data_IF_361285928129
#
_entry.id   IF_361285928129
#
_cell.length_a   1.000
_cell.length_b   1.000
_cell.length_c   1.000
_cell.angle_alpha   90.00
_cell.angle_beta   90.00
_cell.angle_gamma   90.00
#
_symmetry.space_group_name_H-M   'P 1'
#
loop_
_entity.id
_entity.type
_entity.pdbx_description
1 polymer ?
#
# COMPACT_ATOMS: atom_id res chain seq x y z
N UNK A 1 -56.54 -47.09 83.93
CA UNK A 1 -56.95 -46.38 82.41
C UNK A 1 -56.80 -47.85 81.17
N UNK A 2 -57.46 -48.13 81.19
CA UNK A 2 -57.63 -49.31 80.07
C UNK A 2 -57.27 -49.17 78.53
N UNK A 3 -56.65 -49.04 77.63
CA UNK A 3 -55.83 -49.51 76.43
C UNK A 3 -57.04 -48.66 75.52
N UNK A 4 -58.45 -49.56 76.15
CA UNK A 4 -59.60 -48.90 75.29
C UNK A 4 -60.17 -47.13 75.61
N UNK A 5 -60.19 -46.79 76.66
CA UNK A 5 -59.97 -45.79 77.11
C UNK A 5 -59.01 -44.49 76.42
N UNK A 6 -57.54 -45.20 76.26
CA UNK A 6 -56.71 -44.45 75.78
C UNK A 6 -57.22 -44.20 74.27
N UNK A 7 -57.52 -45.37 73.77
CA UNK A 7 -58.03 -45.25 72.10
C UNK A 7 -59.20 -44.59 71.84
N UNK A 8 -60.00 -44.87 72.57
CA UNK A 8 -61.82 -43.50 72.90
C UNK A 8 -61.06 -42.32 72.64
N UNK A 9 -60.39 -42.05 73.62
CA UNK A 9 -59.51 -40.41 73.94
C UNK A 9 -58.96 -40.26 73.01
N UNK A 10 -58.55 -40.99 71.82
CA UNK A 10 -57.44 -40.64 71.00
C UNK A 10 -58.43 -39.96 69.59
N UNK A 11 -59.45 -40.82 69.57
CA UNK A 11 -60.52 -40.99 68.59
C UNK A 11 -61.14 -39.70 68.86
N UNK A 12 -61.62 -39.62 69.96
CA UNK A 12 -61.65 -38.23 70.06
C UNK A 12 -61.43 -36.76 69.80
N UNK A 13 -59.92 -37.20 69.82
CA UNK A 13 -58.98 -36.25 70.11
C UNK A 13 -58.47 -35.76 68.43
N UNK A 14 -58.61 -37.54 67.63
CA UNK A 14 -58.62 -37.09 66.11
C UNK A 14 -59.75 -36.69 65.42
N UNK A 15 -60.97 -36.67 66.12
CA UNK A 15 -61.78 -36.12 65.32
C UNK A 15 -61.54 -34.61 64.97
N UNK A 16 -61.29 -34.40 64.00
CA UNK A 16 -61.21 -32.85 63.25
C UNK A 16 -62.35 -32.68 62.72
N UNK A 17 -62.84 -31.63 63.67
CA UNK A 17 -63.96 -31.29 63.13
C UNK A 17 -64.21 -30.58 61.75
N UNK A 18 -65.15 -30.60 60.87
CA UNK A 18 -65.11 -30.16 59.26
C UNK A 18 -64.83 -28.49 59.36
N UNK A 19 -63.99 -28.28 58.29
CA UNK A 19 -63.75 -28.37 57.75
C UNK A 19 -61.94 -29.54 57.73
N UNK A 20 -61.76 -29.75 58.58
CA UNK A 20 -60.23 -30.04 58.80
C UNK A 20 -59.85 -31.84 58.43
N UNK A 21 -60.59 -32.73 58.45
CA UNK A 21 -60.72 -33.81 58.08
C UNK A 21 -60.77 -34.04 56.37
N UNK A 22 -61.71 -32.72 55.58
CA UNK A 22 -61.64 -32.48 54.38
C UNK A 22 -60.40 -32.49 53.42
N UNK A 23 -59.71 -30.96 54.24
CA UNK A 23 -58.23 -31.16 54.17
C UNK A 23 -57.40 -31.94 54.01
N UNK A 24 -57.26 -32.78 55.11
CA UNK A 24 -56.20 -34.10 54.98
C UNK A 24 -56.63 -35.35 54.41
N UNK A 25 -57.86 -35.34 53.50
CA UNK A 25 -58.35 -36.13 52.92
C UNK A 25 -57.78 -35.93 51.39
N UNK A 26 -57.80 -34.14 51.18
CA UNK A 26 -57.28 -33.89 49.91
C UNK A 26 -55.83 -33.56 49.95
N UNK A 27 -55.72 -33.29 50.78
CA UNK A 27 -53.66 -33.02 51.17
C UNK A 27 -52.50 -34.82 50.33
N UNK A 28 -53.39 -35.81 50.89
CA UNK A 28 -53.12 -36.92 50.50
C UNK A 28 -53.14 -37.58 49.02
N UNK A 29 -53.66 -36.57 48.13
CA UNK A 29 -53.51 -36.15 46.53
C UNK A 29 -52.84 -34.79 45.88
N UNK A 30 -53.53 -33.95 47.01
CA UNK A 30 -53.01 -32.70 46.18
C UNK A 30 -51.41 -32.45 46.49
N UNK A 31 -51.00 -32.54 47.55
CA UNK A 31 -49.55 -32.77 47.75
C UNK A 31 -48.50 -33.48 47.04
N UNK A 32 -48.58 -34.76 46.62
CA UNK A 32 -48.08 -35.46 45.20
C UNK A 32 -47.85 -34.46 43.94
N UNK A 33 -49.43 -34.15 43.86
CA UNK A 33 -49.74 -33.75 42.59
C UNK A 33 -49.24 -32.38 42.48
N UNK A 34 -49.05 -31.48 43.49
CA UNK A 34 -48.08 -29.99 43.70
C UNK A 34 -46.59 -30.58 43.51
N UNK A 35 -46.08 -31.28 44.13
CA UNK A 35 -44.93 -31.92 44.29
C UNK A 35 -44.34 -31.89 42.30
N UNK A 36 -45.00 -33.08 41.71
CA UNK A 36 -44.93 -33.59 40.43
C UNK A 36 -44.69 -31.94 39.80
N UNK A 37 -46.05 -31.27 39.88
CA UNK A 37 -45.83 -30.44 38.85
C UNK A 37 -44.90 -28.92 39.26
N UNK A 38 -44.26 -29.00 40.44
CA UNK A 38 -42.85 -28.29 40.61
C UNK A 38 -42.22 -28.69 40.07
N UNK A 39 -41.82 -30.27 40.32
CA UNK A 39 -40.66 -30.88 39.29
C UNK A 39 -40.52 -30.90 37.72
N UNK A 40 -41.60 -30.96 37.03
CA UNK A 40 -41.89 -30.71 35.82
C UNK A 40 -41.35 -29.33 35.51
N UNK A 41 -41.98 -28.77 36.05
CA UNK A 41 -41.80 -27.25 36.15
C UNK A 41 -39.76 -26.99 36.11
N UNK A 42 -38.94 -27.29 37.53
CA UNK A 42 -38.09 -27.59 37.56
C UNK A 42 -37.32 -28.04 36.31
N UNK A 43 -37.76 -29.26 36.06
CA UNK A 43 -36.94 -30.02 35.41
C UNK A 43 -36.71 -29.44 33.67
N UNK A 44 -37.31 -28.44 33.18
CA UNK A 44 -37.60 -27.77 32.03
C UNK A 44 -36.46 -27.06 31.83
N UNK A 45 -35.63 -26.60 32.60
CA UNK A 45 -34.26 -25.70 32.64
C UNK A 45 -33.50 -26.43 32.16
N UNK A 46 -33.51 -27.92 32.74
CA UNK A 46 -32.37 -29.25 31.55
C UNK A 46 -32.81 -29.81 30.23
N UNK A 47 -33.48 -28.78 29.64
CA UNK A 47 -34.03 -29.57 27.94
C UNK A 47 -33.77 -28.57 27.02
N UNK A 48 -33.21 -28.51 25.70
CA UNK A 48 -33.04 -27.98 24.64
C UNK A 48 -34.66 -26.46 24.52
N UNK A 49 -33.95 -25.46 24.40
CA UNK A 49 -35.11 -24.61 23.95
C UNK A 49 -36.29 -25.04 22.52
N UNK A 50 -35.80 -26.11 21.61
CA UNK A 50 -36.63 -25.97 20.66
C UNK A 50 -37.81 -27.46 20.82
N UNK A 51 -37.61 -27.95 21.94
CA UNK A 51 -38.76 -29.39 21.83
C UNK A 51 -39.63 -29.07 22.56
N UNK A 52 -40.76 -29.87 21.82
CA UNK A 52 -41.96 -30.07 21.84
C UNK A 52 -42.24 -30.70 23.16
N UNK A 53 -41.36 -31.58 23.81
CA UNK A 53 -41.02 -32.39 24.99
C UNK A 53 -41.16 -30.99 25.95
N UNK A 54 -40.00 -30.13 26.22
CA UNK A 54 -40.00 -29.38 27.13
C UNK A 54 -41.53 -28.32 27.13
N UNK A 55 -42.43 -28.13 25.98
CA UNK A 55 -43.84 -27.41 26.36
C UNK A 55 -44.72 -27.96 26.55
N UNK A 56 -44.47 -29.73 26.37
CA UNK A 56 -45.75 -30.36 26.87
C UNK A 56 -45.25 -30.78 28.66
N UNK A 57 -44.30 -30.76 29.22
CA UNK A 57 -43.78 -30.76 30.01
C UNK A 57 -44.09 -30.12 31.31
N UNK A 58 -43.99 -28.61 30.37
CA UNK A 58 -44.67 -27.30 31.45
C UNK A 58 -45.61 -27.10 31.36
N UNK A 59 -46.96 -27.56 30.15
CA UNK A 59 -48.15 -27.49 30.14
C UNK A 59 -49.33 -28.71 30.86
N UNK A 60 -48.20 -30.00 31.02
CA UNK A 60 -48.40 -30.63 32.30
C UNK A 60 -48.17 -30.07 33.66
N UNK A 61 -46.93 -29.81 33.73
CA UNK A 61 -46.93 -29.40 35.34
C UNK A 61 -47.63 -28.24 36.04
N UNK A 62 -48.25 -27.62 34.71
CA UNK A 62 -49.27 -26.56 35.18
C UNK A 62 -50.27 -26.82 35.13
N UNK A 63 -50.95 -27.84 34.18
CA UNK A 63 -52.26 -28.74 34.77
C UNK A 63 -52.20 -29.00 35.73
N UNK A 64 -51.28 -29.87 36.31
CA UNK A 64 -51.36 -30.49 37.95
C UNK A 64 -51.02 -29.20 39.06
N UNK A 65 -50.41 -28.46 38.81
CA UNK A 65 -50.54 -27.04 39.89
C UNK A 65 -51.67 -26.57 39.60
N UNK A 66 -52.26 -26.35 38.53
CA UNK A 66 -53.78 -25.76 38.32
C UNK A 66 -55.07 -27.20 39.04
N UNK A 67 -54.99 -28.08 39.02
CA UNK A 67 -55.85 -29.26 39.57
C UNK A 67 -55.62 -29.38 41.07
N UNK A 68 -54.70 -29.38 41.12
CA UNK A 68 -54.29 -29.12 43.19
C UNK A 68 -54.56 -28.23 43.40
N UNK A 69 -54.42 -26.16 42.72
CA UNK A 69 -55.20 -25.24 43.53
C UNK A 69 -56.75 -25.60 43.65
N UNK A 70 -57.53 -25.71 42.53
CA UNK A 70 -58.86 -25.99 42.14
C UNK A 70 -59.43 -27.00 43.48
N UNK A 71 -58.40 -28.29 43.61
CA UNK A 71 -58.88 -29.62 44.63
C UNK A 71 -58.95 -28.89 46.36
N UNK A 72 -58.10 -27.96 46.00
CA UNK A 72 -57.52 -27.40 47.67
C UNK A 72 -58.44 -26.29 47.62
N UNK A 73 -58.91 -25.77 46.92
CA UNK A 73 -60.14 -24.37 47.07
C UNK A 73 -61.21 -24.90 46.98
N UNK A 74 -62.14 -25.67 46.05
CA UNK A 74 -63.11 -26.96 46.28
C UNK A 74 -62.82 -27.52 47.85
N UNK A 75 -61.97 -28.24 48.24
CA UNK A 75 -61.66 -28.55 49.91
C UNK A 75 -62.26 -27.56 51.01
N UNK A 76 -61.90 -26.07 50.80
CA UNK A 76 -62.13 -25.00 51.29
C UNK A 76 -63.25 -24.12 51.05
N UNK A 77 -63.94 -24.61 50.22
CA UNK A 77 -65.28 -23.86 50.24
C UNK A 77 -66.60 -24.65 51.02
N UNK A 78 -66.02 -25.84 51.60
CA UNK A 78 -66.96 -25.74 53.01
C UNK A 78 -66.93 -24.83 53.99
N UNK A 79 -65.81 -24.02 54.31
CA UNK A 79 -65.88 -22.84 55.52
C UNK A 79 -66.11 -21.63 54.81
N UNK A 80 -66.72 -21.48 53.54
CA UNK A 80 -66.66 -20.82 52.84
C UNK A 80 -68.44 -20.46 52.69
N UNK A 81 -68.88 -19.00 53.18
CA UNK A 81 -70.61 -19.03 53.26
C UNK A 81 -71.69 -19.48 52.07
N UNK A 82 -70.97 -19.95 50.93
CA UNK A 82 -71.69 -20.26 49.40
C UNK A 82 -70.18 -21.33 48.95
N UNK A 83 -71.54 -22.61 49.09
CA UNK A 83 -71.29 -24.08 48.57
C UNK A 83 -71.20 -24.12 47.13
N UNK A 84 -70.02 -24.35 46.49
CA UNK A 84 -69.77 -25.31 44.97
C UNK A 84 -70.97 -26.52 44.89
N UNK A 85 -72.38 -26.56 44.75
CA UNK A 85 -72.35 -27.59 44.31
C UNK A 85 -72.72 -28.73 45.67
N UNK A 86 -72.58 -30.18 45.27
CA UNK A 86 -73.03 -31.50 45.99
C UNK A 86 -71.70 -31.24 46.55
N UNK A 87 -71.10 -30.91 47.85
CA UNK A 87 -70.08 -30.13 48.07
C UNK A 87 -70.25 -32.02 49.43
N UNK A 88 -70.86 -32.39 49.46
CA UNK A 88 -71.52 -33.51 50.74
C UNK A 88 -71.15 -34.40 49.86
N UNK A 89 -71.81 -34.60 48.45
CA UNK A 89 -71.59 -36.19 47.55
C UNK A 89 -69.78 -36.11 47.24
N UNK A 90 -69.48 -34.86 47.12
CA UNK A 90 -67.65 -35.27 46.71
C UNK A 90 -67.18 -35.12 48.37
N UNK A 91 -67.05 -34.82 49.05
CA UNK A 91 -66.75 -35.00 50.18
C UNK A 91 -66.48 -36.65 50.78
N UNK A 92 -68.09 -37.09 50.47
CA UNK A 92 -68.40 -38.61 50.70
C UNK A 92 -67.61 -39.57 49.55
N UNK A 93 -67.16 -39.00 48.46
CA UNK A 93 -66.82 -40.15 47.12
C UNK A 93 -65.39 -39.84 47.32
N UNK A 94 -64.54 -39.05 48.08
CA UNK A 94 -62.89 -38.92 48.29
C UNK A 94 -62.54 -39.32 49.63
N UNK A 95 -63.57 -39.75 50.61
CA UNK A 95 -63.51 -40.38 51.66
C UNK A 95 -63.56 -41.68 51.21
N UNK A 96 -64.68 -42.30 50.32
CA UNK A 96 -64.63 -43.63 50.29
C UNK A 96 -63.45 -43.88 49.27
N UNK A 97 -62.79 -43.01 48.84
CA UNK A 97 -61.69 -43.38 47.74
C UNK A 97 -60.44 -43.60 48.78
N UNK A 98 -60.02 -42.20 50.15
CA UNK A 98 -59.26 -43.16 51.29
C UNK A 98 -59.81 -43.96 52.16
N UNK A 99 -60.78 -44.10 52.28
CA UNK A 99 -60.78 -46.05 52.52
C UNK A 99 -61.05 -46.74 51.84
N UNK A 100 -61.30 -46.89 50.68
CA UNK A 100 -61.24 -47.74 49.76
C UNK A 100 -59.26 -48.07 49.44
N UNK A 101 -58.58 -47.05 49.33
CA UNK A 101 -56.79 -47.03 48.71
C UNK A 101 -56.10 -47.58 50.05
N UNK A 102 -56.30 -46.85 51.09
CA UNK A 102 -55.75 -46.78 52.32
C UNK A 102 -56.15 -47.91 53.82
N UNK A 103 -57.45 -47.83 53.62
CA UNK A 103 -58.47 -49.08 54.72
C UNK A 103 -57.93 -48.33 56.23
N UNK A 104 -56.92 -47.34 56.56
CA UNK A 104 -57.05 -47.01 57.46
C UNK A 104 -55.93 -45.33 57.56
N UNK A 105 -56.21 -44.33 58.90
CA UNK A 105 -55.43 -43.33 58.58
C UNK A 105 -54.09 -42.93 58.80
N UNK A 106 -53.55 -44.41 59.15
CA UNK A 106 -52.06 -44.73 60.01
C UNK A 106 -51.35 -45.74 58.13
N UNK A 107 -52.32 -46.12 57.18
CA UNK A 107 -51.52 -46.22 56.34
C UNK A 107 -51.50 -45.19 55.23
N UNK A 108 -52.72 -43.96 55.29
CA UNK A 108 -52.64 -42.81 54.51
C UNK A 108 -51.51 -41.61 54.98
N UNK A 109 -51.22 -42.18 56.43
CA UNK A 109 -50.17 -40.81 56.74
C UNK A 109 -48.44 -41.27 56.22
N UNK A 110 -48.57 -42.44 56.45
CA UNK A 110 -47.22 -43.52 56.22
C UNK A 110 -47.17 -43.34 54.39
N UNK A 111 -47.72 -42.87 53.81
CA UNK A 111 -48.02 -43.15 52.19
C UNK A 111 -47.62 -41.77 52.01
N UNK A 112 -48.02 -40.47 52.51
CA UNK A 112 -47.73 -39.37 52.47
C UNK A 112 -46.29 -38.84 53.13
N UNK A 113 -45.85 -39.79 53.73
CA UNK A 113 -44.22 -39.43 54.47
C UNK A 113 -43.55 -40.17 53.15
N UNK A 114 -43.90 -41.15 52.92
CA UNK A 114 -43.07 -42.25 51.99
C UNK A 114 -42.92 -41.35 50.23
N UNK A 115 -44.22 -40.13 49.97
CA UNK A 115 -44.10 -39.55 48.99
C UNK A 115 -42.84 -38.69 49.09
N UNK A 116 -43.03 -37.78 50.21
CA UNK A 116 -42.52 -36.60 50.27
C UNK A 116 -41.03 -37.15 50.39
N UNK A 117 -40.11 -38.06 50.95
CA UNK A 117 -39.32 -38.50 50.38
C UNK A 117 -38.64 -38.98 49.72
N UNK A 118 -39.83 -39.56 48.77
CA UNK A 118 -39.48 -39.84 47.44
C UNK A 118 -39.23 -38.65 46.46
N UNK A 119 -40.37 -37.59 46.83
CA UNK A 119 -40.08 -36.40 45.50
C UNK A 119 -38.60 -36.01 46.33
N UNK A 120 -38.66 -35.78 47.23
CA UNK A 120 -36.74 -34.94 48.00
C UNK A 120 -36.12 -35.71 47.40
N UNK A 121 -35.78 -37.16 47.12
CA UNK A 121 -34.68 -37.94 46.33
C UNK A 121 -35.35 -37.33 44.78
N UNK A 122 -36.16 -37.46 44.35
CA UNK A 122 -36.40 -37.08 43.18
C UNK A 122 -35.86 -35.67 42.36
N UNK A 123 -36.75 -34.94 43.68
CA UNK A 123 -35.76 -33.90 43.35
C UNK A 123 -33.97 -33.10 43.39
N UNK A 124 -33.49 -33.95 44.24
CA UNK A 124 -32.38 -34.19 44.40
C UNK A 124 -31.35 -34.25 43.13
N UNK A 125 -32.29 -35.10 42.33
CA UNK A 125 -31.35 -35.95 41.70
C UNK A 125 -32.02 -34.81 40.18
N UNK A 126 -33.10 -34.48 40.55
CA UNK A 126 -33.10 -33.49 38.89
C UNK A 126 -32.59 -32.04 39.14
N UNK A 127 -32.11 -31.16 40.63
CA UNK A 127 -31.78 -30.23 40.46
C UNK A 127 -29.87 -30.34 40.67
N UNK A 128 -29.48 -31.39 40.71
CA UNK A 128 -28.19 -32.01 40.46
C UNK A 128 -27.99 -32.27 39.44
N UNK A 129 -27.03 -31.26 38.53
CA UNK A 129 -26.75 -31.34 37.46
C UNK A 129 -26.53 -32.59 36.72
N UNK A 130 -26.91 -33.10 35.70
CA UNK A 130 -26.13 -34.75 34.97
C UNK A 130 -24.96 -33.80 34.95
N UNK A 131 -23.48 -35.05 35.45
CA UNK A 131 -22.18 -35.01 34.97
C UNK A 131 -21.99 -34.23 33.83
N UNK A 132 -21.29 -32.98 34.16
CA UNK A 132 -20.68 -32.38 32.35
C UNK A 132 -20.39 -33.59 31.92
N UNK A 133 -20.51 -33.63 30.59
CA UNK A 133 -20.38 -34.43 29.58
C UNK A 133 -18.55 -34.07 29.01
N UNK A 134 -18.01 -35.04 29.71
CA UNK A 134 -16.53 -34.06 29.66
C UNK A 134 -15.88 -34.82 28.49
N UNK A 135 -16.80 -35.62 27.92
CA UNK A 135 -16.28 -35.86 26.10
C UNK A 135 -16.45 -35.17 25.61
N UNK A 136 -17.43 -34.20 25.21
CA UNK A 136 -17.84 -33.05 24.28
C UNK A 136 -16.94 -32.07 24.89
N UNK A 137 -16.67 -31.65 26.14
CA UNK A 137 -15.70 -30.88 26.34
C UNK A 137 -14.59 -30.99 26.02
N UNK A 138 -13.84 -32.25 26.74
CA UNK A 138 -12.53 -32.55 25.33
C UNK A 138 -12.26 -32.27 24.15
N UNK A 139 -13.41 -32.78 23.52
CA UNK A 139 -13.64 -32.40 21.63
C UNK A 139 -13.59 -31.27 21.26
N UNK A 140 -14.65 -30.41 22.19
CA UNK A 140 -14.39 -28.81 21.65
C UNK A 140 -13.04 -28.02 22.19
N UNK A 141 -12.64 -28.66 23.43
CA UNK A 141 -11.24 -28.32 23.50
C UNK A 141 -10.14 -28.29 23.11
N UNK A 142 -10.00 -29.52 22.28
CA UNK A 142 -9.55 -30.03 20.85
C UNK A 142 -9.45 -29.34 19.83
N UNK A 143 -10.69 -28.83 19.53
CA UNK A 143 -11.01 -28.06 18.41
C UNK A 143 -10.63 -26.44 18.36
N UNK A 144 -10.77 -26.14 19.64
CA UNK A 144 -9.94 -24.62 19.94
C UNK A 144 -8.99 -24.47 19.93
N UNK A 145 -8.07 -25.87 20.53
CA UNK A 145 -6.82 -26.01 20.29
C UNK A 145 -5.74 -26.06 18.63
N UNK A 146 -6.91 -26.48 18.01
CA UNK A 146 -6.51 -26.31 16.66
C UNK A 146 -6.74 -25.21 16.28
N UNK A 147 -7.69 -24.42 16.22
CA UNK A 147 -8.24 -23.24 15.90
C UNK A 147 -7.30 -22.27 16.39
N UNK A 148 -6.70 -22.21 17.91
CA UNK A 148 -5.88 -21.11 18.21
C UNK A 148 -4.58 -21.86 17.37
N UNK A 149 -3.87 -22.75 17.04
CA UNK A 149 -2.74 -22.86 16.54
C UNK A 149 -2.78 -22.14 14.71
N UNK A 150 -4.11 -22.25 14.10
CA UNK A 150 -4.23 -22.12 13.06
C UNK A 150 -4.35 -20.18 12.91
N UNK A 151 -5.01 -19.74 14.03
CA UNK A 151 -4.81 -18.58 14.23
C UNK A 151 -3.63 -18.01 14.00
N UNK A 152 -2.40 -18.74 15.20
CA UNK A 152 -1.45 -18.06 15.57
C UNK A 152 -0.34 -18.39 14.12
N UNK A 153 -0.47 -19.24 13.52
CA UNK A 153 0.33 -19.30 12.10
C UNK A 153 -0.36 -18.67 11.09
N UNK A 154 -1.60 -17.97 11.18
CA UNK A 154 -1.85 -16.59 10.28
C UNK A 154 -1.51 -15.38 11.03
N UNK A 155 -1.28 -15.14 12.16
CA UNK A 155 -0.72 -13.56 12.84
C UNK A 155 0.61 -13.52 12.02
N UNK A 156 1.07 -15.09 12.69
CA UNK A 156 3.05 -15.10 11.99
C UNK A 156 3.01 -15.18 10.37
N UNK A 157 2.15 -15.28 9.55
CA UNK A 157 2.33 -14.75 8.15
C UNK A 157 1.92 -13.45 8.19
N UNK A 158 0.65 -12.97 8.60
CA UNK A 158 0.35 -11.34 8.04
C UNK A 158 1.65 -10.97 9.11
N UNK A 159 2.34 -10.93 9.93
CA UNK A 159 3.94 -10.45 10.89
C UNK A 159 4.75 -10.32 9.60
N UNK A 160 4.67 -11.46 9.04
CA UNK A 160 6.19 -11.36 8.03
C UNK A 160 5.60 -10.54 6.72
N UNK A 161 4.24 -10.70 6.54
CA UNK A 161 3.77 -9.93 5.53
C UNK A 161 4.02 -8.33 5.61
N UNK A 162 3.31 -7.89 6.85
CA UNK A 162 3.74 -6.63 7.40
C UNK A 162 4.98 -5.83 7.47
N UNK A 163 6.24 -6.89 7.55
CA UNK A 163 7.34 -6.51 7.73
C UNK A 163 7.81 -6.16 6.61
N UNK A 164 7.76 -7.52 5.11
CA UNK A 164 8.05 -7.02 3.74
C UNK A 164 7.14 -5.41 3.09
N UNK A 165 6.22 -5.81 3.63
CA UNK A 165 5.21 -3.99 2.88
C UNK A 165 6.02 -2.96 3.40
N UNK A 166 6.12 -2.97 4.88
CA UNK A 166 6.95 -2.20 5.58
C UNK A 166 8.91 -1.66 4.86
N UNK A 167 9.26 -2.92 4.57
CA UNK A 167 10.92 -2.61 3.41
C UNK A 167 10.25 -2.40 2.45
N UNK A 168 9.34 -3.03 1.57
CA UNK A 168 9.02 -2.10 0.19
C UNK A 168 8.83 -0.92 0.34
N UNK A 169 8.02 -0.46 1.20
CA UNK A 169 7.75 1.05 1.09
C UNK A 169 8.65 1.99 1.54
N UNK A 170 9.86 1.41 2.36
CA UNK A 170 10.75 2.36 2.14
C UNK A 170 11.87 2.29 1.69
N UNK A 171 11.80 1.48 0.93
CA UNK A 171 12.63 1.12 -0.51
C UNK A 171 11.52 1.98 -1.53
N UNK A 172 10.31 2.02 -1.88
CA UNK A 172 9.64 3.53 -2.56
C UNK A 172 9.97 4.45 -1.75
N UNK A 173 9.97 4.99 -0.83
CA UNK A 173 10.23 5.99 -0.14
C UNK A 173 11.45 6.75 -0.23
N UNK A 174 12.80 5.85 -0.13
CA UNK A 174 13.71 6.63 -0.56
C UNK A 174 14.33 6.63 -2.03
N UNK A 175 13.07 5.81 -2.96
CA UNK A 175 13.33 5.74 -4.62
C UNK A 175 12.71 7.41 -5.04
N UNK A 176 11.37 7.75 -4.17
CA UNK A 176 10.72 8.91 -4.65
C UNK A 176 11.60 10.07 -4.08
N UNK A 177 12.45 9.97 -2.99
CA UNK A 177 13.36 11.05 -2.47
C UNK A 177 14.26 11.39 -3.58
N UNK A 178 15.14 9.93 -3.96
CA UNK A 178 16.04 10.28 -5.23
C UNK A 178 15.67 11.25 -6.52
N UNK A 179 13.47 11.04 -6.67
CA UNK A 179 13.86 11.36 -7.96
C UNK A 179 13.08 12.82 -7.67
N UNK A 180 12.78 12.91 -6.40
CA UNK A 180 12.80 14.70 -6.21
C UNK A 180 14.04 15.29 -5.98
N UNK A 181 14.53 14.72 -5.70
CA UNK A 181 16.47 15.40 -6.09
C UNK A 181 16.57 15.44 -7.19
N UNK A 182 16.70 14.80 -8.11
CA UNK A 182 16.92 14.48 -9.74
C UNK A 182 15.78 15.67 -10.81
N UNK A 183 14.69 15.63 -9.81
CA UNK A 183 13.95 16.81 -10.15
C UNK A 183 14.48 18.60 -9.88
N UNK A 184 14.85 18.11 -8.65
CA UNK A 184 15.66 19.62 -8.04
C UNK A 184 16.64 19.87 -8.78
N UNK A 185 17.41 19.10 -8.98
CA UNK A 185 18.89 18.94 -9.88
C UNK A 185 18.53 19.70 -11.67
N UNK A 186 17.27 19.12 -12.17
CA UNK A 186 17.37 19.33 -13.49
C UNK A 186 16.03 21.03 -13.56
N UNK A 187 15.56 21.31 -12.33
CA UNK A 187 14.94 22.36 -12.15
C UNK A 187 15.85 23.29 -11.93
N UNK A 188 16.89 23.36 -11.36
CA UNK A 188 18.42 24.15 -11.61
C UNK A 188 19.08 24.25 -12.60
N UNK A 189 19.50 22.79 -13.29
CA UNK A 189 19.93 23.40 -14.78
C UNK A 189 18.95 24.00 -15.72
N UNK A 190 18.02 24.18 -15.82
CA UNK A 190 17.08 24.50 -16.43
C UNK A 190 16.38 26.46 -15.81
N UNK A 191 17.18 26.73 -15.02
CA UNK A 191 16.67 27.78 -14.23
C UNK A 191 18.54 28.63 -14.73
N UNK A 192 19.34 27.81 -14.63
CA UNK A 192 21.11 28.25 -15.23
C UNK A 192 20.80 28.52 -16.72
N UNK A 193 19.87 27.56 -17.71
CA UNK A 193 19.70 27.76 -18.59
C UNK A 193 19.25 29.03 -19.33
N UNK A 194 18.23 28.98 -18.63
CA UNK A 194 17.27 30.31 -18.49
C UNK A 194 18.07 31.55 -18.81
N UNK A 195 19.10 31.40 -17.72
CA UNK A 195 19.76 32.72 -17.13
C UNK A 195 20.97 32.80 -18.62
N UNK A 196 21.61 32.05 -19.02
CA UNK A 196 22.13 32.35 -20.14
C UNK A 196 21.68 32.24 -21.06
N UNK A 197 20.27 32.12 -21.60
CA UNK A 197 20.11 32.24 -22.36
C UNK A 197 19.25 33.50 -22.74
N UNK A 198 18.84 33.93 -21.25
CA UNK A 198 18.54 35.74 -21.22
C UNK A 198 19.51 36.55 -21.32
N UNK A 199 20.78 36.36 -21.38
CA UNK A 199 22.36 36.77 -20.94
C UNK A 199 22.80 37.19 -22.38
N UNK A 200 22.52 35.67 -23.44
CA UNK A 200 22.98 35.61 -24.70
C UNK A 200 22.05 36.90 -25.16
N UNK A 201 20.65 36.72 -25.36
CA UNK A 201 19.68 37.45 -25.93
C UNK A 201 19.68 38.94 -25.75
N UNK A 202 20.50 39.34 -24.34
CA UNK A 202 20.89 40.73 -24.16
C UNK A 202 22.26 40.84 -24.88
N UNK A 203 23.15 40.21 -25.17
CA UNK A 203 24.09 40.33 -25.62
C UNK A 203 23.87 40.36 -27.66
N UNK A 204 23.21 39.33 -27.52
CA UNK A 204 22.30 39.69 -29.43
C UNK A 204 22.23 40.80 -29.62
N UNK A 205 21.13 41.37 -28.69
CA UNK A 205 20.36 42.71 -28.47
C UNK A 205 21.30 44.04 -29.24
N UNK A 206 22.76 43.99 -28.15
CA UNK A 206 23.45 44.54 -27.81
C UNK A 206 24.34 44.58 -28.88
N UNK A 207 24.62 43.87 -29.42
CA UNK A 207 25.90 43.63 -31.26
C UNK A 207 24.36 43.79 -32.65
N UNK A 208 23.14 44.07 -32.23
CA UNK A 208 21.83 44.02 -32.83
C UNK A 208 21.45 45.57 -32.54
N UNK A 209 22.18 46.41 -31.87
CA UNK A 209 21.57 47.50 -31.89
C UNK A 209 21.99 48.69 -32.49
N UNK A 210 21.25 49.84 -32.56
CA UNK A 210 21.35 50.28 -34.50
C UNK A 210 22.23 51.00 -34.62
N UNK A 211 22.41 50.24 -36.46
CA UNK A 211 23.29 51.82 -37.41
C UNK A 211 24.34 51.94 -36.87
N UNK A 212 25.26 52.36 -35.80
CA UNK A 212 26.42 52.54 -35.43
C UNK A 212 27.60 52.56 -36.89
N UNK A 213 27.39 51.21 -37.23
CA UNK A 213 28.41 50.69 -38.53
C UNK A 213 27.26 51.43 -39.55
N UNK A 214 26.14 50.96 -40.17
CA UNK A 214 25.65 51.47 -41.72
C UNK A 214 25.84 52.70 -41.44
N UNK A 215 25.56 53.78 -40.59
CA UNK A 215 25.10 55.12 -40.83
C UNK A 215 26.94 56.12 -40.45
N UNK A 216 27.94 55.15 -40.22
CA UNK A 216 29.18 54.88 -40.20
C UNK A 216 29.60 54.95 -41.82
N UNK A 217 29.25 53.98 -42.08
CA UNK A 217 29.25 52.88 -43.76
C UNK A 217 28.08 54.69 -44.65
N UNK A 218 27.37 54.88 -44.36
CA UNK A 218 26.61 55.94 -45.35
C UNK A 218 27.05 57.53 -44.78
N UNK A 219 28.08 57.68 -43.79
CA UNK A 219 28.51 58.88 -44.32
C UNK A 219 29.86 58.71 -44.89
N UNK A 220 30.88 57.38 -44.70
CA UNK A 220 31.94 57.35 -45.63
C UNK A 220 31.52 57.11 -47.31
N UNK A 221 30.42 56.82 -47.75
CA UNK A 221 30.12 56.86 -48.47
C UNK A 221 29.66 58.12 -48.90
N UNK A 222 28.98 59.11 -48.08
CA UNK A 222 28.68 60.31 -49.11
C UNK A 222 30.05 61.71 -49.19
N UNK A 223 31.49 61.22 -47.85
CA UNK A 223 32.25 61.29 -48.02
C UNK A 223 33.34 60.93 -49.41
N UNK A 224 33.01 59.46 -49.88
CA UNK A 224 33.60 59.49 -50.93
C UNK A 224 33.01 59.71 -52.18
N UNK A 225 31.89 59.87 -52.23
CA UNK A 225 31.23 60.86 -52.85
C UNK A 225 31.47 62.08 -53.51
N UNK A 226 32.04 63.01 -52.67
CA UNK A 226 32.34 64.13 -52.63
C UNK A 226 33.91 64.02 -53.02
N UNK A 227 34.65 62.99 -52.86
CA UNK A 227 36.02 62.54 -53.28
C UNK A 227 36.18 62.34 -54.37
N UNK A 228 35.29 61.89 -55.15
CA UNK A 228 35.13 61.49 -56.51
C UNK A 228 34.80 62.38 -57.33
N UNK A 229 33.37 63.57 -56.63
CA UNK A 229 33.15 64.56 -57.15
C UNK A 229 34.39 65.57 -57.42
N UNK A 230 35.17 65.59 -56.88
CA UNK A 230 36.60 66.39 -56.92
C UNK A 230 37.26 65.64 -57.88
N UNK A 231 37.81 64.43 -57.71
CA UNK A 231 38.29 63.85 -58.84
C UNK A 231 37.71 63.62 -59.77
N UNK A 232 36.74 63.52 -60.05
CA UNK A 232 36.46 64.16 -61.69
C UNK A 232 36.38 65.20 -61.87
N UNK A 233 36.30 66.24 -61.43
CA UNK A 233 36.18 67.75 -61.44
C UNK A 233 38.34 68.25 -62.29
N UNK A 234 38.93 67.08 -61.02
CA UNK A 234 40.34 67.09 -61.19
C UNK A 234 40.77 66.18 -62.54
N UNK A 235 40.03 65.42 -62.98
CA UNK A 235 40.19 63.89 -64.10
C UNK A 235 40.15 64.94 -65.11
N UNK A 236 38.52 66.36 -64.81
CA UNK A 236 38.27 66.89 -66.36
C UNK A 236 39.28 67.58 -66.73
N UNK A 237 40.09 68.22 -65.23
CA UNK A 237 40.95 69.29 -65.76
C UNK A 237 42.55 68.59 -66.24
N UNK A 238 42.63 67.57 -65.81
CA UNK A 238 43.67 66.45 -65.78
C UNK A 238 43.71 66.08 -67.50
N UNK A 239 42.28 65.92 -67.81
CA UNK A 239 42.13 65.60 -69.29
C UNK A 239 42.40 66.77 -69.73
N UNK A 240 41.84 67.85 -69.71
CA UNK A 240 42.38 69.05 -70.83
C UNK A 240 44.09 69.05 -70.62
N UNK A 241 44.70 68.73 -69.55
CA UNK A 241 45.80 69.24 -69.45
C UNK A 241 46.39 67.44 -70.46
N UNK A 242 45.96 66.65 -70.21
CA UNK A 242 46.36 65.23 -71.04
C UNK A 242 46.50 65.32 -72.42
N UNK A 243 45.38 66.08 -72.71
CA UNK A 243 45.04 66.29 -74.50
C UNK A 243 46.17 67.03 -74.80
N UNK A 244 46.92 68.31 -73.88
CA UNK A 244 47.84 68.84 -74.09
C UNK A 244 49.03 68.02 -74.04
N UNK A 245 49.11 66.66 -73.77
CA UNK A 245 50.71 66.40 -73.38
C UNK A 245 50.12 64.29 -74.05
N UNK A 246 49.85 64.51 -75.05
CA UNK A 246 50.20 63.01 -75.91
C UNK A 246 51.21 62.82 -76.30
N UNK A 247 52.27 62.60 -75.55
CA UNK A 247 53.73 62.11 -76.20
C UNK A 247 54.48 61.49 -74.94
N UNK A 248 54.04 60.00 -73.98
CA UNK A 248 55.57 59.28 -73.79
C UNK A 248 54.77 58.39 -72.87
N UNK A 249 55.20 56.45 -72.77
CA UNK A 249 54.96 55.56 -72.39
C UNK A 249 55.80 55.92 -70.80
N UNK A 250 55.12 55.19 -69.56
CA UNK A 250 55.57 54.75 -68.70
C UNK A 250 55.83 53.47 -68.13
N UNK A 251 57.41 52.92 -68.10
CA UNK A 251 57.48 51.15 -67.90
C UNK A 251 57.85 51.09 -66.85
N UNK A 252 57.56 50.02 -66.32
CA UNK A 252 59.19 49.39 -65.41
C UNK A 252 58.87 49.06 -63.64
N UNK A 253 58.31 49.66 -63.08
CA UNK A 253 57.57 49.68 -61.71
C UNK A 253 56.69 48.37 -61.19
N UNK A 254 56.31 47.74 -61.65
CA UNK A 254 55.18 46.16 -61.80
C UNK A 254 55.78 45.10 -61.17
N UNK A 255 56.99 44.77 -62.59
CA UNK A 255 57.75 43.54 -62.32
C UNK A 255 57.66 42.79 -61.03
N UNK A 256 58.46 43.34 -60.16
CA UNK A 256 59.21 43.07 -58.91
C UNK A 256 57.75 42.99 -57.78
N UNK A 257 56.98 43.89 -58.36
CA UNK A 257 55.82 42.72 -56.99
C UNK A 257 55.19 41.86 -57.57
N UNK A 258 55.09 41.59 -58.75
CA UNK A 258 54.05 40.91 -59.48
C UNK A 258 54.97 39.55 -58.91
N UNK A 259 56.36 39.18 -58.90
CA UNK A 259 56.96 38.25 -58.45
C UNK A 259 57.17 38.29 -57.20
N UNK A 260 57.43 39.10 -56.57
CA UNK A 260 56.68 38.84 -54.35
C UNK A 260 55.10 38.00 -54.16
N UNK A 261 54.14 38.87 -54.85
CA UNK A 261 53.30 38.18 -54.80
C UNK A 261 53.07 36.86 -55.44
N UNK A 262 54.02 36.24 -56.39
CA UNK A 262 53.93 35.11 -57.01
C UNK A 262 54.42 33.93 -55.70
N UNK A 263 55.68 34.30 -55.05
CA UNK A 263 55.86 33.63 -54.56
C UNK A 263 55.06 33.27 -53.15
N UNK A 264 54.64 34.53 -52.90
CA UNK A 264 53.59 34.33 -51.70
C UNK A 264 52.38 33.88 -51.62
N UNK A 265 52.00 33.43 -53.15
CA UNK A 265 50.80 32.32 -53.22
C UNK A 265 50.82 31.23 -53.77
N UNK A 266 52.64 31.11 -54.35
CA UNK A 266 53.53 29.55 -54.03
C UNK A 266 53.12 28.60 -52.28
N UNK A 267 54.07 29.84 -51.23
CA UNK A 267 53.87 29.29 -50.16
C UNK A 267 52.33 29.40 -49.26
N UNK A 268 51.23 30.03 -50.08
CA UNK A 268 49.97 29.64 -49.39
C UNK A 268 49.09 28.43 -49.99
N UNK A 269 49.64 28.27 -51.13
CA UNK A 269 49.64 26.92 -51.88
C UNK A 269 49.81 26.02 -51.39
N UNK A 270 51.41 25.72 -51.12
CA UNK A 270 52.31 24.54 -50.33
C UNK A 270 51.29 24.56 -48.85
N UNK A 271 51.29 25.28 -48.06
CA UNK A 271 50.77 25.48 -46.66
C UNK A 271 49.15 24.81 -46.71
N UNK A 272 48.35 25.09 -48.24
CA UNK A 272 47.01 24.64 -48.10
C UNK A 272 46.99 23.13 -48.07
N UNK A 273 48.00 22.98 -49.26
CA UNK A 273 48.29 21.47 -49.44
C UNK A 273 48.99 20.53 -48.53
N UNK A 274 50.18 20.54 -47.83
CA UNK A 274 50.25 19.99 -46.56
C UNK A 274 49.19 20.56 -45.37
N UNK A 275 48.44 21.16 -45.29
CA UNK A 275 46.99 21.01 -44.31
C UNK A 275 45.70 20.32 -44.61
N UNK A 276 45.38 19.97 -45.98
CA UNK A 276 44.57 19.09 -46.21
C UNK A 276 45.54 17.64 -46.20
N UNK A 277 46.66 17.38 -46.49
CA UNK A 277 47.02 16.09 -46.28
C UNK A 277 46.79 15.77 -44.79
N UNK A 278 47.33 16.85 -44.02
CA UNK A 278 47.43 16.35 -42.57
C UNK A 278 45.48 16.33 -41.70
N UNK A 279 44.96 16.77 -42.80
CA UNK A 279 43.40 16.88 -42.43
C UNK A 279 42.91 15.49 -42.77
N UNK A 280 43.59 14.92 -44.00
CA UNK A 280 43.35 13.59 -44.65
C UNK A 280 43.77 12.34 -43.31
N UNK A 281 45.10 12.56 -42.71
CA UNK A 281 45.68 11.73 -41.78
C UNK A 281 45.40 11.56 -40.68
N UNK A 282 44.54 12.76 -40.47
CA UNK A 282 43.83 12.97 -38.81
C UNK A 282 42.71 12.68 -39.16
N UNK A 283 41.74 12.50 -40.60
CA UNK A 283 40.30 11.58 -40.45
C UNK A 283 40.74 9.84 -40.21
N UNK A 284 41.85 9.34 -40.81
CA UNK A 284 42.29 7.94 -40.95
C UNK A 284 42.47 7.41 -39.46
N UNK A 285 43.22 8.50 -38.83
CA UNK A 285 43.17 8.52 -37.06
C UNK A 285 42.06 8.40 -36.28
N UNK A 286 41.27 9.22 -36.45
CA UNK A 286 39.98 9.43 -35.79
C UNK A 286 39.46 7.85 -35.60
N UNK A 287 39.36 7.56 -36.92
CA UNK A 287 38.64 6.01 -37.08
C UNK A 287 39.18 4.76 -36.15
N UNK A 288 40.88 5.16 -36.19
CA UNK A 288 41.81 4.08 -35.27
C UNK A 288 41.38 4.90 -33.55
N UNK A 289 41.30 5.94 -33.28
CA UNK A 289 40.95 6.20 -32.40
C UNK A 289 39.30 5.86 -31.49
N UNK A 290 38.47 6.14 -32.52
CA UNK A 290 37.43 5.36 -31.96
C UNK A 290 37.57 4.09 -31.59
N UNK A 291 37.53 3.31 -32.46
CA UNK A 291 38.30 1.70 -31.74
C UNK A 291 38.76 1.82 -30.66
N UNK A 292 39.97 2.18 -30.82
CA UNK A 292 40.86 2.39 -29.60
C UNK A 292 40.24 2.83 -28.30
N UNK A 293 38.97 3.57 -28.35
CA UNK A 293 38.25 3.85 -27.20
C UNK A 293 37.30 2.88 -26.90
N UNK A 294 36.50 2.08 -27.98
CA UNK A 294 35.89 1.08 -27.66
C UNK A 294 36.31 -0.26 -27.51
N UNK A 295 37.70 -0.30 -27.54
CA UNK A 295 38.36 -1.26 -26.72
C UNK A 295 38.50 -0.87 -25.00
N UNK A 296 39.04 0.59 -24.75
CA UNK A 296 39.09 0.97 -23.73
C UNK A 296 38.16 0.91 -22.86
N UNK A 297 37.27 1.03 -23.38
CA UNK A 297 35.68 0.64 -22.49
C UNK A 297 35.34 -1.09 -22.08
N UNK A 298 36.45 -1.80 -22.68
CA UNK A 298 36.06 -3.48 -23.00
C UNK A 298 37.37 -3.55 -21.51
N UNK A 299 38.27 -3.02 -22.01
CA UNK A 299 39.27 -3.15 -20.72
C UNK A 299 38.79 -2.76 -19.73
N UNK A 300 38.47 -1.66 -19.20
CA UNK A 300 38.11 -0.54 -17.75
C UNK A 300 36.54 -2.03 -17.70
N UNK A 301 35.69 -2.83 -17.80
CA UNK A 301 35.00 -2.97 -17.53
C UNK A 301 35.35 -4.63 -16.99
N UNK A 302 36.43 -5.13 -17.35
CA UNK A 302 36.80 -6.40 -17.41
C UNK A 302 37.68 -5.87 -16.06
N UNK A 303 38.42 -4.59 -15.31
CA UNK A 303 39.46 -4.03 -14.51
C UNK A 303 38.54 -4.33 -12.90
N UNK A 304 39.55 -4.68 -11.73
CA UNK A 304 38.93 -5.59 -10.62
C UNK A 304 38.67 -4.11 -9.72
N UNK A 305 38.63 -2.92 -10.43
CA UNK A 305 37.70 -1.62 -9.83
C UNK A 305 37.17 -1.38 -9.67
N UNK A 306 36.65 -0.54 -8.59
CA UNK A 306 35.21 -0.17 -8.17
C UNK A 306 34.29 0.12 -9.41
N UNK A 307 32.94 -0.19 -8.73
CA UNK A 307 32.26 0.12 -9.67
C UNK A 307 31.70 1.32 -10.03
N UNK A 308 31.32 2.21 -9.54
CA UNK A 308 31.71 3.14 -9.03
C UNK A 308 32.50 3.95 -10.33
N UNK A 309 33.87 3.51 -9.87
CA UNK A 309 35.02 4.20 -10.58
C UNK A 309 34.75 3.99 -12.70
N UNK A 310 34.53 2.79 -12.38
CA UNK A 310 33.84 2.08 -13.53
C UNK A 310 33.15 2.93 -14.40
N UNK A 311 31.99 3.07 -14.21
CA UNK A 311 31.11 3.44 -14.62
C UNK A 311 31.54 5.30 -15.20
N UNK A 312 31.81 5.72 -13.90
CA UNK A 312 32.84 7.07 -13.91
C UNK A 312 33.63 7.64 -15.70
N UNK A 313 34.92 6.48 -15.28
CA UNK A 313 35.43 5.89 -16.82
C UNK A 313 34.83 5.78 -18.00
N UNK A 314 34.08 4.93 -17.96
CA UNK A 314 33.31 4.69 -19.04
C UNK A 314 32.43 5.90 -19.94
N UNK A 315 32.17 6.83 -18.77
CA UNK A 315 31.22 7.86 -19.01
C UNK A 315 31.62 9.10 -19.53
N UNK A 316 33.05 9.07 -19.13
CA UNK A 316 33.98 10.14 -19.86
C UNK A 316 34.71 9.27 -21.23
N UNK A 317 34.45 8.11 -21.41
CA UNK A 317 35.38 7.46 -22.64
C UNK A 317 34.17 7.44 -24.03
N UNK A 318 33.01 7.58 -23.09
CA UNK A 318 31.69 7.79 -23.98
C UNK A 318 31.61 8.82 -24.49
N UNK A 319 31.40 9.97 -23.40
CA UNK A 319 31.51 11.39 -23.95
C UNK A 319 32.59 11.89 -25.13
N UNK A 320 34.13 11.30 -24.70
CA UNK A 320 34.74 11.76 -25.57
C UNK A 320 34.79 11.10 -26.86
N UNK A 321 34.03 9.84 -26.84
CA UNK A 321 34.03 8.94 -28.24
C UNK A 321 32.73 9.82 -28.88
N UNK A 322 31.62 10.61 -28.15
CA UNK A 322 30.57 11.18 -28.80
C UNK A 322 31.13 13.14 -29.44
N UNK A 323 32.42 13.44 -28.92
CA UNK A 323 32.57 14.94 -29.15
C UNK A 323 33.30 14.50 -30.40
N UNK A 324 34.29 13.50 -30.13
CA UNK A 324 35.12 13.13 -31.99
C UNK A 324 34.53 12.85 -32.88
N UNK A 325 33.21 12.33 -33.07
CA UNK A 325 32.47 11.68 -33.66
C UNK A 325 31.79 13.26 -33.80
N UNK A 326 31.40 14.03 -33.44
CA UNK A 326 30.57 15.30 -33.71
C UNK A 326 31.69 16.17 -34.72
N UNK A 327 32.75 16.41 -33.92
CA UNK A 327 33.86 17.40 -34.63
C UNK A 327 34.07 16.79 -35.82
N UNK A 328 34.39 15.23 -36.34
CA UNK A 328 34.58 14.52 -37.56
C UNK A 328 33.50 14.53 -38.21
N UNK A 329 32.08 15.08 -38.33
CA UNK A 329 30.55 14.54 -38.96
C UNK A 329 30.33 16.31 -39.59
N UNK A 330 31.20 17.50 -38.42
CA UNK A 330 30.79 18.95 -38.77
C UNK A 330 32.05 19.43 -39.52
N UNK A 331 33.18 18.51 -39.25
CA UNK A 331 34.54 18.72 -40.22
C UNK A 331 33.98 18.12 -41.61
N UNK A 332 32.98 16.45 -41.86
CA UNK A 332 32.81 16.58 -43.02
C UNK A 332 31.55 17.18 -43.88
N UNK A 333 30.75 18.10 -43.61
CA UNK A 333 30.00 19.04 -43.60
C UNK A 333 31.05 20.31 -44.34
N UNK A 334 32.05 20.32 -43.71
CA UNK A 334 32.73 21.81 -44.39
C UNK A 334 32.91 21.80 -46.13
N UNK A 335 32.87 22.69 -46.86
CA UNK A 335 33.13 22.79 -48.37
C UNK A 335 34.77 22.49 -48.52
N UNK A 336 35.26 21.40 -49.35
CA UNK A 336 36.17 21.04 -50.15
C UNK A 336 36.92 21.63 -49.95
N UNK A 337 37.38 22.77 -50.41
CA UNK A 337 38.11 23.86 -50.15
C UNK A 337 38.79 24.24 -48.96
N UNK A 338 37.99 24.03 -47.90
CA UNK A 338 38.49 24.15 -46.12
C UNK A 338 39.04 23.23 -45.41
N UNK A 339 40.19 23.83 -44.94
CA UNK A 339 41.51 22.84 -44.07
C UNK A 339 40.87 22.37 -42.86
N UNK A 340 40.79 20.98 -42.77
CA UNK A 340 39.96 20.47 -41.72
C UNK A 340 40.92 20.74 -40.59
N UNK A 341 41.12 21.96 -39.87
CA UNK A 341 42.12 22.17 -38.82
C UNK A 341 41.60 22.23 -37.50
N UNK A 342 40.50 22.03 -37.35
CA UNK A 342 39.81 21.53 -35.92
C UNK A 342 39.74 19.94 -35.76
N UNK A 343 39.62 19.09 -36.83
CA UNK A 343 39.51 17.78 -36.41
C UNK A 343 40.56 17.50 -36.18
N UNK A 344 42.12 18.23 -36.93
CA UNK A 344 43.73 17.87 -36.19
C UNK A 344 44.10 18.02 -34.73
N UNK A 345 43.36 19.59 -34.06
CA UNK A 345 43.24 19.55 -32.84
C UNK A 345 42.07 18.49 -32.04
N UNK A 346 41.46 18.29 -32.26
CA UNK A 346 40.27 17.11 -31.67
C UNK A 346 40.65 16.33 -31.70
N UNK A 347 41.48 15.84 -32.50
CA UNK A 347 42.51 14.20 -32.33
C UNK A 347 43.40 14.44 -31.58
N UNK A 348 44.39 15.25 -31.46
CA UNK A 348 45.71 15.36 -30.73
C UNK A 348 44.81 14.98 -29.24
N UNK A 349 43.83 16.62 -28.66
CA UNK A 349 43.36 15.88 -26.93
C UNK A 349 43.34 15.21 -26.63
N UNK A 350 42.13 14.62 -28.10
CA UNK A 350 41.86 13.13 -27.58
C UNK A 350 42.67 12.22 -27.61
N UNK A 351 43.74 12.10 -28.49
CA UNK A 351 45.03 11.04 -28.07
C UNK A 351 45.24 11.13 -26.81
N UNK A 352 45.67 12.46 -26.26
CA UNK A 352 46.38 12.37 -24.96
C UNK A 352 45.54 12.35 -24.11
N UNK A 353 43.83 12.50 -24.45
CA UNK A 353 43.37 12.20 -22.59
C UNK A 353 43.08 10.38 -22.74
N UNK A 354 43.35 9.81 -23.96
CA UNK A 354 43.08 8.82 -24.18
C UNK A 354 44.26 7.78 -23.51
N UNK A 355 45.39 8.46 -23.47
CA UNK A 355 47.02 8.05 -23.26
C UNK A 355 46.83 8.16 -21.31
N UNK A 356 46.02 9.54 -20.96
CA UNK A 356 45.77 9.70 -19.64
C UNK A 356 44.87 8.57 -18.73
N UNK A 357 44.10 8.04 -19.71
CA UNK A 357 42.84 7.15 -18.89
C UNK A 357 43.65 5.95 -19.19
N UNK A 358 44.30 5.72 -20.35
CA UNK A 358 45.11 4.51 -20.39
C UNK A 358 45.72 3.93 -18.78
N UNK A 359 46.65 4.94 -18.86
CA UNK A 359 47.78 5.22 -17.35
C UNK A 359 47.05 4.97 -16.31
N UNK A 360 45.69 5.56 -15.90
CA UNK A 360 44.75 5.45 -14.69
C UNK A 360 44.27 4.36 -14.72
N UNK A 361 44.03 3.26 -16.29
CA UNK A 361 43.35 1.69 -15.79
C UNK A 361 44.94 0.96 -15.38
N UNK A 362 46.25 1.23 -15.68
CA UNK A 362 47.80 0.16 -15.42
C UNK A 362 47.88 0.55 -13.88
N UNK A 363 47.39 1.71 -13.26
CA UNK A 363 47.48 1.60 -11.50
C UNK A 363 46.26 1.30 -10.75
#
# INVERSE_FOLDING_TARGET
MTVSALLSDYQSLVALGAPMDDILAIGIFALPLAALGIILLVYQRHLPQNELKRNLMVVSGIICLAATSLGVLFAASSALPWSFGSWDTFSRGLQLLVDLFFGSVLFSLLYLLGCVVFFALLAHFIIAAPEPDLVSLRTEMKAAKEEAKLSKEAVQRLEVDNKRLNEFLSEKETSLASLEGELETIRAEISEREGSISLMEAQLKAKSGPSGIEDNVRAQIQQKDLTIGSLQSEIADLRLKVEGTKDRPMTSRDDRKLAELEKSLQNSQARWIDLTRRAETASQVSDSVISDLVELISQVKSTKKEDSTKQTLISLIEGLGKSVTRVAREAGEAKADEPRVELIGAIIMTNEIVDAIKKVIRQ
#
